data_IF_043718924869
#
_entry.id   IF_043718924869
#
_cell.length_a   1.000
_cell.length_b   1.000
_cell.length_c   1.000
_cell.angle_alpha   90.00
_cell.angle_beta   90.00
_cell.angle_gamma   90.00
#
_symmetry.space_group_name_H-M   'P 1'
#
loop_
_entity.id
_entity.type
_entity.pdbx_description
1 polymer ?
#
# COMPACT_ATOMS: atom_id res chain seq x y z
N UNK A 1 -7.04 -66.01 21.55
CA UNK A 1 -7.74 -64.54 21.37
C UNK A 1 -7.09 -63.82 22.50
N UNK A 2 -5.92 -63.60 21.75
CA UNK A 2 -4.65 -62.49 22.39
C UNK A 2 -3.96 -60.95 21.45
N UNK A 3 -4.91 -60.48 20.19
CA UNK A 3 -4.23 -60.14 19.41
C UNK A 3 -5.14 -58.54 19.49
N UNK A 4 -6.22 -58.28 19.84
CA UNK A 4 -6.87 -56.58 20.28
C UNK A 4 -5.94 -56.44 20.99
N UNK A 5 -5.96 -56.56 22.19
CA UNK A 5 -5.42 -55.55 23.57
C UNK A 5 -3.98 -55.07 23.01
N UNK A 6 -2.91 -55.36 22.32
CA UNK A 6 -2.10 -54.97 22.16
C UNK A 6 -1.54 -53.80 21.33
N UNK A 7 -2.60 -54.28 20.09
CA UNK A 7 -3.19 -52.93 19.26
C UNK A 7 -3.30 -51.36 20.03
N UNK A 8 -4.41 -51.62 21.11
CA UNK A 8 -4.96 -50.94 21.63
C UNK A 8 -3.89 -50.22 22.38
N UNK A 9 -3.57 -50.87 23.29
CA UNK A 9 -2.42 -50.15 24.33
C UNK A 9 -1.10 -49.53 23.13
N UNK A 10 -0.95 -50.05 22.12
CA UNK A 10 0.16 -49.35 21.04
C UNK A 10 -0.56 -47.90 20.52
N UNK A 11 -1.49 -48.04 20.01
CA UNK A 11 -2.27 -46.70 19.81
C UNK A 11 -2.34 -45.83 20.81
N UNK A 12 -3.20 -45.97 22.04
CA UNK A 12 -2.95 -45.51 23.25
C UNK A 12 -1.74 -44.74 23.75
N UNK A 13 -0.71 -45.43 23.55
CA UNK A 13 1.02 -44.97 23.47
C UNK A 13 0.91 -43.89 22.60
N UNK A 14 0.87 -44.37 21.16
CA UNK A 14 0.97 -43.11 20.24
C UNK A 14 0.51 -42.00 19.79
N UNK A 15 -0.56 -41.80 20.91
CA UNK A 15 -1.75 -40.75 21.04
C UNK A 15 -1.13 -39.90 22.16
N UNK A 16 -0.25 -40.38 23.47
CA UNK A 16 -0.09 -40.01 24.76
C UNK A 16 1.12 -39.06 23.52
N UNK A 17 2.01 -39.96 22.93
CA UNK A 17 3.19 -39.08 22.33
C UNK A 17 2.81 -38.07 21.96
N UNK A 18 1.77 -37.81 21.08
CA UNK A 18 1.34 -36.95 19.75
C UNK A 18 1.11 -35.67 20.71
N UNK A 19 0.11 -36.11 21.93
CA UNK A 19 -0.48 -35.24 22.99
C UNK A 19 0.47 -34.72 23.39
N UNK A 20 1.57 -35.29 23.90
CA UNK A 20 2.79 -34.58 24.77
C UNK A 20 3.71 -33.79 23.94
N UNK A 21 4.14 -34.52 22.38
CA UNK A 21 4.49 -33.30 21.30
C UNK A 21 3.59 -31.77 20.98
N UNK A 22 2.13 -31.89 21.29
CA UNK A 22 1.17 -30.80 20.67
C UNK A 22 1.52 -29.75 22.06
N UNK A 23 1.41 -30.17 23.23
CA UNK A 23 2.07 -30.09 24.63
C UNK A 23 2.88 -29.24 24.49
N UNK A 24 4.32 -29.49 24.19
CA UNK A 24 5.55 -28.88 24.27
C UNK A 24 5.18 -27.94 22.74
N UNK A 25 4.84 -27.92 21.74
CA UNK A 25 5.07 -26.86 20.86
C UNK A 25 3.81 -25.76 21.28
N UNK A 26 3.08 -26.00 22.15
CA UNK A 26 2.22 -24.92 22.52
C UNK A 26 2.61 -24.12 23.76
N UNK A 27 3.67 -24.51 24.72
CA UNK A 27 4.61 -24.20 25.23
C UNK A 27 5.33 -23.06 24.99
N UNK A 28 6.41 -23.62 24.29
CA UNK A 28 7.11 -23.10 23.13
C UNK A 28 6.49 -22.04 22.63
N UNK A 29 5.21 -22.15 21.66
CA UNK A 29 4.62 -20.91 20.73
C UNK A 29 4.22 -19.70 21.94
N UNK A 30 3.75 -20.44 23.28
CA UNK A 30 3.47 -19.46 24.07
C UNK A 30 4.81 -18.48 24.97
N UNK A 31 5.52 -19.33 25.00
CA UNK A 31 6.91 -18.13 25.61
C UNK A 31 7.40 -17.36 24.29
N UNK A 32 7.16 -17.79 22.64
CA UNK A 32 7.70 -17.39 21.59
C UNK A 32 6.80 -15.68 21.96
N UNK A 33 5.83 -16.09 22.25
CA UNK A 33 4.34 -14.62 21.42
C UNK A 33 4.11 -13.68 23.00
N UNK A 34 4.86 -14.66 24.23
CA UNK A 34 5.08 -13.80 25.17
C UNK A 34 6.28 -12.76 25.04
N UNK A 35 7.16 -13.26 24.20
CA UNK A 35 8.29 -11.92 23.90
C UNK A 35 8.04 -11.05 22.31
N UNK A 36 6.67 -11.29 21.96
CA UNK A 36 6.32 -10.52 20.59
C UNK A 36 5.94 -8.82 21.04
N UNK A 37 6.55 -8.12 20.27
CA UNK A 37 6.07 -6.99 20.37
C UNK A 37 5.42 -6.66 19.32
N UNK A 38 3.66 -6.76 19.98
CA UNK A 38 2.81 -6.49 19.13
C UNK A 38 2.71 -4.61 18.86
N UNK A 39 2.75 -3.97 17.66
CA UNK A 39 2.52 -2.71 17.27
C UNK A 39 1.14 -2.54 16.76
N UNK A 40 0.47 -1.33 17.16
CA UNK A 40 -0.90 -1.60 16.03
C UNK A 40 -0.62 0.06 15.61
N UNK A 41 -0.29 -0.10 14.08
CA UNK A 41 -0.68 1.09 13.13
C UNK A 41 -2.34 2.15 13.14
N UNK A 42 -2.27 3.54 13.56
CA UNK A 42 -3.21 3.83 13.66
C UNK A 42 -3.64 5.14 12.68
N UNK A 43 -4.46 5.30 11.87
CA UNK A 43 -4.12 6.95 11.28
C UNK A 43 -5.94 6.79 10.39
N UNK A 44 -6.03 7.88 9.87
CA UNK A 44 -7.27 8.91 8.91
C UNK A 44 -6.38 7.66 7.34
N UNK A 45 -7.44 7.36 6.08
CA UNK A 45 -6.41 6.86 4.41
C UNK A 45 -5.01 7.73 4.64
N UNK A 46 -4.43 6.95 3.85
CA UNK A 46 -3.22 8.21 3.53
C UNK A 46 -2.24 8.74 4.61
N UNK A 47 -2.85 8.22 5.63
CA UNK A 47 -1.94 9.24 6.37
C UNK A 47 -0.44 8.61 7.06
N UNK A 48 0.12 7.45 6.00
CA UNK A 48 1.39 6.67 5.68
C UNK A 48 1.87 5.56 6.66
N UNK A 49 1.01 5.49 7.20
CA UNK A 49 0.89 3.95 8.07
C UNK A 49 1.49 2.56 7.02
N UNK A 50 1.12 2.23 5.38
CA UNK A 50 1.15 0.96 5.15
C UNK A 50 3.02 1.93 4.58
N UNK A 51 3.21 2.82 4.60
CA UNK A 51 4.73 3.36 4.34
C UNK A 51 5.34 3.31 4.85
N UNK A 52 4.95 3.13 6.46
CA UNK A 52 5.94 2.86 7.71
C UNK A 52 6.00 1.29 7.62
N UNK A 53 5.14 0.40 7.22
CA UNK A 53 5.67 -1.03 7.25
C UNK A 53 6.09 -1.49 6.07
N UNK A 54 5.45 -1.05 5.15
CA UNK A 54 6.97 -1.24 3.35
C UNK A 54 8.67 -0.42 3.94
N UNK A 55 8.96 0.74 4.65
CA UNK A 55 9.76 0.59 5.62
C UNK A 55 10.61 0.08 6.55
N UNK A 56 9.58 -0.70 7.06
CA UNK A 56 10.34 -1.93 8.41
C UNK A 56 10.88 -2.99 7.53
N UNK A 57 10.04 -3.60 6.67
CA UNK A 57 10.52 -4.53 5.06
C UNK A 57 11.98 -3.79 4.86
N UNK A 58 11.90 -2.91 4.70
CA UNK A 58 13.67 -2.72 3.86
C UNK A 58 14.36 -2.65 4.83
N UNK A 59 14.59 -2.00 6.02
CA UNK A 59 15.08 -2.25 6.74
C UNK A 59 15.64 -3.25 7.99
N UNK A 60 14.74 -4.15 8.19
CA UNK A 60 14.66 -4.80 8.70
C UNK A 60 14.44 -6.38 8.24
N UNK A 61 13.92 -6.41 6.90
CA UNK A 61 13.97 -8.10 6.44
C UNK A 61 14.60 -7.67 4.99
N UNK A 62 15.47 -7.42 4.51
CA UNK A 62 16.08 -7.11 3.67
C UNK A 62 16.11 -6.69 2.27
N UNK A 63 15.30 -5.75 2.60
CA UNK A 63 14.43 -5.17 1.04
C UNK A 63 13.18 -5.60 0.54
N UNK A 64 12.93 -5.89 -0.74
CA UNK A 64 12.19 -6.66 -1.74
C UNK A 64 12.89 -7.34 -2.75
N UNK A 65 12.58 -8.60 -2.66
CA UNK A 65 12.72 -8.93 -4.19
C UNK A 65 12.48 -8.87 -5.47
N UNK A 66 13.15 -9.02 -6.38
CA UNK A 66 13.11 -8.54 -7.80
C UNK A 66 11.40 -8.95 -7.76
N UNK A 67 11.19 -10.24 -7.41
CA UNK A 67 9.69 -10.93 -7.69
C UNK A 67 8.66 -10.27 -7.28
N UNK A 68 9.01 -9.89 -5.63
CA UNK A 68 8.30 -8.92 -4.64
C UNK A 68 7.66 -7.80 -5.60
N UNK A 69 8.63 -6.66 -5.97
CA UNK A 69 8.70 -5.77 -6.98
C UNK A 69 8.21 -5.68 -7.95
N UNK A 70 8.00 -6.62 -8.61
CA UNK A 70 7.43 -7.08 -10.06
C UNK A 70 6.22 -7.03 -9.58
N UNK A 71 5.29 -7.73 -8.35
CA UNK A 71 4.11 -7.56 -7.96
C UNK A 71 3.32 -6.18 -7.46
N UNK A 72 4.13 -5.30 -7.42
CA UNK A 72 4.32 -3.97 -7.77
C UNK A 72 3.44 -2.99 -8.65
N UNK A 73 4.55 -3.79 -10.31
CA UNK A 73 4.49 -2.99 -11.26
C UNK A 73 2.83 -2.50 -12.12
N UNK A 74 1.67 -3.40 -11.82
CA UNK A 74 0.86 -3.23 -12.22
C UNK A 74 -0.06 -1.68 -10.97
N UNK A 75 0.48 -1.92 -9.91
CA UNK A 75 -0.06 -0.94 -9.11
C UNK A 75 0.67 0.34 -9.63
N UNK A 76 1.79 0.41 -10.02
CA UNK A 76 3.02 1.70 -10.39
C UNK A 76 2.28 1.74 -11.95
N UNK A 77 1.69 1.81 -12.44
CA UNK A 77 1.33 1.51 -13.82
C UNK A 77 -0.22 2.11 -13.56
N UNK A 78 -0.19 1.72 -13.15
CA UNK A 78 -2.50 2.55 -12.47
C UNK A 78 -2.10 3.51 -11.79
N UNK A 79 -1.08 3.81 -10.85
CA UNK A 79 -1.05 5.08 -10.11
C UNK A 79 -0.80 6.35 -10.65
N UNK A 80 0.51 5.94 -12.09
CA UNK A 80 0.74 6.80 -13.06
C UNK A 80 -0.14 7.46 -13.57
N UNK A 81 -1.17 6.47 -14.40
CA UNK A 81 -2.33 6.74 -15.03
C UNK A 81 -3.65 7.46 -14.51
N UNK A 82 -3.75 7.58 -13.17
CA UNK A 82 -4.71 7.90 -12.15
C UNK A 82 -4.54 9.24 -11.83
N UNK A 83 -3.01 9.44 -11.56
CA UNK A 83 -2.53 10.49 -11.54
C UNK A 83 -2.66 11.52 -12.44
N UNK A 84 -2.27 11.10 -14.08
CA UNK A 84 -2.44 12.06 -15.20
C UNK A 84 -4.01 11.86 -15.20
N UNK A 85 -4.62 11.39 -15.40
CA UNK A 85 -6.46 11.50 -14.85
C UNK A 85 -6.79 12.48 -14.56
N UNK A 86 -6.67 12.12 -12.81
CA UNK A 86 -6.76 13.89 -11.64
C UNK A 86 -6.19 15.33 -12.10
N UNK A 87 -5.15 15.04 -12.72
CA UNK A 87 -4.51 15.93 -13.13
C UNK A 87 -5.29 16.73 -14.54
N UNK A 88 -5.69 16.20 -15.82
CA UNK A 88 -6.21 16.37 -16.77
C UNK A 88 -7.92 17.13 -15.98
N UNK A 89 -8.91 16.27 -14.89
CA UNK A 89 -9.78 16.41 -14.27
C UNK A 89 -9.84 17.47 -14.05
N UNK A 90 -8.38 17.81 -13.47
CA UNK A 90 -8.23 19.64 -12.61
C UNK A 90 -8.31 20.51 -13.32
N UNK A 91 -7.68 20.34 -14.63
CA UNK A 91 -7.19 20.96 -15.72
C UNK A 91 -8.59 21.14 -16.53
N UNK A 92 -9.84 20.56 -16.57
CA UNK A 92 -11.37 20.62 -16.84
C UNK A 92 -11.91 21.80 -15.90
N UNK A 93 -11.90 21.11 -14.69
CA UNK A 93 -12.75 21.82 -13.90
C UNK A 93 -12.39 22.88 -13.11
N UNK A 94 -10.84 23.71 -14.03
CA UNK A 94 -10.58 25.28 -13.43
C UNK A 94 -10.78 25.61 -14.42
N UNK A 95 -11.14 25.34 -15.88
CA UNK A 95 -11.25 25.90 -17.03
C UNK A 95 -9.53 26.12 -17.71
N UNK A 96 -8.31 25.28 -16.98
CA UNK A 96 -7.24 25.31 -17.69
C UNK A 96 -7.11 24.53 -19.32
N UNK A 97 -6.41 25.04 -19.70
CA UNK A 97 -6.01 24.57 -21.21
C UNK A 97 -4.53 24.38 -21.02
N UNK A 98 -3.66 23.24 -21.77
CA UNK A 98 -2.78 23.26 -21.76
C UNK A 98 -2.21 24.39 -23.11
N UNK A 99 -0.88 24.79 -22.71
CA UNK A 99 -0.87 25.70 -23.75
C UNK A 99 0.13 25.02 -24.93
N UNK A 100 0.38 24.03 -24.73
CA UNK A 100 1.16 22.98 -25.70
C UNK A 100 -0.43 22.40 -26.69
N UNK A 101 -0.16 22.44 -27.83
CA UNK A 101 -1.27 21.97 -28.74
C UNK A 101 -1.54 20.63 -28.70
N UNK A 102 -0.49 20.37 -28.76
CA UNK A 102 -0.26 18.59 -28.59
C UNK A 102 -0.77 18.03 -27.65
N UNK A 103 -0.63 18.99 -26.20
CA UNK A 103 -1.26 17.88 -25.09
C UNK A 103 -2.27 17.90 -24.88
N UNK A 104 -3.25 18.45 -25.85
CA UNK A 104 -5.07 18.09 -26.10
C UNK A 104 -5.24 17.15 -26.66
N UNK A 105 -4.41 16.52 -27.73
CA UNK A 105 -4.68 15.23 -28.01
C UNK A 105 -3.86 13.66 -26.86
N UNK A 106 -2.93 14.74 -25.96
CA UNK A 106 -2.45 13.86 -25.03
C UNK A 106 -3.38 13.79 -24.01
N UNK A 107 -3.89 14.49 -23.42
CA UNK A 107 -4.78 14.86 -22.62
C UNK A 107 -6.27 13.57 -22.96
N UNK A 108 -6.64 13.94 -24.24
CA UNK A 108 -7.64 12.80 -24.90
C UNK A 108 -7.26 10.93 -24.74
N UNK A 109 -5.80 11.02 -25.04
CA UNK A 109 -5.26 9.87 -25.43
C UNK A 109 -5.35 9.29 -23.36
N UNK A 110 -4.62 9.76 -23.02
CA UNK A 110 -4.54 9.44 -21.19
C UNK A 110 -5.84 9.28 -20.42
N UNK A 111 -6.88 10.02 -21.14
CA UNK A 111 -8.00 9.90 -20.36
C UNK A 111 -8.96 8.81 -20.53
N UNK A 112 -8.86 8.11 -21.87
CA UNK A 112 -9.17 7.26 -22.38
C UNK A 112 -8.69 5.81 -22.14
N UNK A 113 -7.33 5.60 -22.02
CA UNK A 113 -6.48 4.98 -21.82
C UNK A 113 -6.86 3.66 -20.46
N UNK A 114 -6.43 2.36 -20.52
CA UNK A 114 -6.85 2.07 -19.77
C UNK A 114 -5.61 0.86 -19.65
N UNK A 115 -5.01 0.78 -18.25
CA UNK A 115 -4.02 -0.19 -18.30
C UNK A 115 -4.36 -1.44 -18.18
N UNK A 116 -3.88 -2.99 -19.13
CA UNK A 116 -3.54 -3.70 -19.05
C UNK A 116 -3.77 -4.38 -17.48
N UNK A 117 -5.02 -5.77 -17.26
CA UNK A 117 -5.19 -5.89 -16.10
C UNK A 117 -3.40 -6.81 -15.81
N UNK A 118 -3.32 -7.64 -17.13
CA UNK A 118 -2.05 -8.57 -16.78
C UNK A 118 -0.69 -7.20 -16.27
N UNK A 119 0.01 -7.62 -15.30
CA UNK A 119 1.36 -7.23 -14.98
C UNK A 119 2.20 -7.21 -16.00
N UNK A 120 2.60 -8.71 -16.38
CA UNK A 120 3.49 -9.23 -17.41
C UNK A 120 3.24 -8.09 -18.57
N UNK A 121 2.22 -7.41 -19.17
CA UNK A 121 2.21 -6.59 -20.33
C UNK A 121 2.79 -5.03 -20.58
N UNK A 122 3.51 -4.84 -21.06
CA UNK A 122 4.40 -3.43 -20.48
C UNK A 122 3.53 -2.26 -20.74
N UNK A 123 3.40 -0.87 -20.34
CA UNK A 123 2.69 -0.14 -20.76
C UNK A 123 3.03 0.59 -22.12
N UNK A 124 1.79 0.78 -22.56
CA UNK A 124 2.47 1.84 -23.53
C UNK A 124 3.19 2.98 -23.59
N UNK A 125 4.82 2.51 -24.77
CA UNK A 125 5.18 3.79 -24.59
C UNK A 125 4.47 5.18 -24.45
N UNK A 126 4.02 5.24 -25.48
CA UNK A 126 2.64 7.05 -25.71
C UNK A 126 2.69 7.10 -24.36
N UNK A 127 2.07 6.54 -23.08
CA UNK A 127 1.37 7.32 -21.87
C UNK A 127 2.48 7.50 -21.35
N UNK A 128 3.42 7.20 -20.86
CA UNK A 128 4.91 7.97 -20.43
C UNK A 128 5.13 9.06 -20.81
N UNK A 129 5.46 9.10 -22.66
CA UNK A 129 5.38 10.43 -23.42
C UNK A 129 4.60 11.32 -23.10
N UNK A 130 3.19 11.07 -23.42
CA UNK A 130 2.01 12.07 -23.05
C UNK A 130 2.26 12.56 -21.71
N UNK A 131 2.07 11.96 -20.45
CA UNK A 131 2.61 11.82 -19.34
C UNK A 131 3.57 13.21 -19.20
N UNK A 132 4.67 12.39 -19.11
CA UNK A 132 6.08 13.61 -19.38
C UNK A 132 5.74 14.98 -19.94
N UNK A 133 5.09 15.32 -21.63
CA UNK A 133 4.56 15.92 -22.00
C UNK A 133 3.70 17.05 -21.64
N UNK A 134 2.55 16.45 -20.81
CA UNK A 134 1.34 17.13 -19.99
C UNK A 134 2.08 17.58 -19.02
N UNK A 135 3.14 16.66 -17.97
CA UNK A 135 3.88 17.23 -16.73
C UNK A 135 4.90 18.71 -16.95
N UNK A 136 5.45 18.79 -18.22
CA UNK A 136 6.39 19.66 -18.52
C UNK A 136 5.63 21.00 -18.96
N UNK A 137 3.85 21.09 -19.20
CA UNK A 137 3.36 21.81 -19.84
C UNK A 137 3.16 23.07 -18.60
N UNK A 138 3.47 24.48 -19.40
CA UNK A 138 3.62 25.68 -18.61
C UNK A 138 2.02 26.10 -17.89
N UNK A 139 1.39 24.92 -18.51
CA UNK A 139 -0.39 25.51 -17.62
C UNK A 139 -0.63 24.50 -16.04
N UNK A 140 0.54 23.76 -15.87
CA UNK A 140 0.74 23.09 -14.88
C UNK A 140 0.79 23.80 -13.58
N UNK A 141 1.38 24.89 -13.34
CA UNK A 141 1.59 25.49 -11.88
C UNK A 141 0.03 26.20 -12.10
N UNK A 142 -0.16 26.52 -12.56
CA UNK A 142 -1.89 27.11 -12.42
C UNK A 142 -3.01 25.98 -11.65
N UNK A 143 -2.88 24.56 -12.93
CA UNK A 143 -3.54 24.03 -12.16
C UNK A 143 -3.01 23.31 -10.44
N UNK A 144 -1.74 23.50 -10.42
CA UNK A 144 -1.25 23.40 -8.70
C UNK A 144 -1.40 24.24 -7.85
N UNK A 145 -1.97 25.89 -8.23
CA UNK A 145 -2.44 26.43 -7.42
C UNK A 145 -3.24 26.08 -6.73
N UNK A 146 -4.50 25.27 -7.24
CA UNK A 146 -5.78 24.94 -6.80
C UNK A 146 -5.58 23.07 -5.85
N UNK A 147 -4.67 23.38 -5.95
CA UNK A 147 -3.86 21.80 -5.17
C UNK A 147 -5.57 21.47 -4.20
N UNK A 148 -5.74 22.13 -3.16
CA UNK A 148 -6.37 21.90 -2.11
C UNK A 148 -7.76 21.84 -2.66
N UNK A 149 -8.32 22.46 -3.91
CA UNK A 149 -9.73 21.99 -4.43
C UNK A 149 -9.78 20.89 -4.49
N UNK A 150 -9.11 20.26 -5.20
CA UNK A 150 -8.96 18.62 -5.78
C UNK A 150 -8.21 17.52 -5.52
N UNK A 151 -8.79 16.54 -5.33
CA UNK A 151 -8.12 14.71 -4.94
C UNK A 151 -7.01 14.87 -6.00
N UNK A 152 -5.56 15.06 -5.63
CA UNK A 152 -4.68 14.06 -6.46
C UNK A 152 -3.84 13.37 -5.53
N UNK A 153 -2.85 12.33 -5.86
CA UNK A 153 -1.86 11.83 -5.25
C UNK A 153 -0.76 12.48 -4.68
N UNK A 154 -0.80 12.67 -3.66
CA UNK A 154 0.83 12.70 -3.10
C UNK A 154 2.23 13.09 -3.54
N UNK A 155 1.54 11.47 -4.44
CA UNK A 155 3.35 11.06 -4.83
C UNK A 155 3.19 11.54 -6.19
N UNK A 156 1.81 12.03 -6.81
CA UNK A 156 2.03 12.20 -8.52
C UNK A 156 3.08 12.90 -9.20
N UNK A 157 3.84 14.04 -8.46
CA UNK A 157 4.73 14.20 -8.90
C UNK A 157 6.42 13.34 -9.22
N UNK A 158 5.99 12.57 -8.58
CA UNK A 158 7.24 11.30 -8.31
C UNK A 158 7.07 10.88 -9.65
N UNK A 159 5.62 9.99 -10.04
CA UNK A 159 5.53 9.11 -11.04
C UNK A 159 5.48 9.93 -12.04
N UNK A 160 5.19 11.65 -12.20
CA UNK A 160 5.31 12.00 -13.67
C UNK A 160 6.71 12.05 -14.08
N UNK A 161 7.53 12.67 -13.18
CA UNK A 161 8.92 12.94 -13.15
C UNK A 161 9.91 11.50 -13.60
N UNK A 162 9.09 10.39 -12.95
CA UNK A 162 9.56 9.22 -13.37
C UNK A 162 8.90 8.24 -14.22
N UNK A 163 7.94 9.02 -15.09
CA UNK A 163 7.03 8.16 -16.04
C UNK A 163 7.65 7.93 -17.24
N UNK A 164 9.55 8.16 -17.94
CA UNK A 164 9.76 7.90 -19.02
C UNK A 164 10.72 6.46 -18.69
N UNK A 165 11.01 6.42 -17.15
CA UNK A 165 11.72 5.09 -16.69
C UNK A 165 10.42 4.07 -16.52
N UNK A 166 9.36 4.70 -15.93
CA UNK A 166 8.16 3.48 -15.51
C UNK A 166 7.37 3.20 -17.08
N UNK A 167 7.56 3.53 -18.10
CA UNK A 167 7.00 3.15 -19.39
C UNK A 167 8.04 2.39 -20.06
N UNK A 168 9.22 2.00 -20.05
CA UNK A 168 10.05 1.03 -20.55
C UNK A 168 9.47 -0.03 -20.26
N UNK A 169 9.92 -1.02 -21.27
CA UNK A 169 9.53 -2.00 -21.74
C UNK A 169 10.37 -2.87 -20.42
N UNK A 170 11.17 -3.20 -20.06
CA UNK A 170 12.21 -3.55 -19.18
C UNK A 170 11.97 -3.11 -17.89
N UNK A 171 11.40 -2.29 -17.41
CA UNK A 171 10.95 -1.51 -16.07
C UNK A 171 10.46 -2.59 -15.50
N UNK A 172 11.37 -2.61 -14.42
CA UNK A 172 11.35 -3.00 -12.74
C UNK A 172 11.08 -2.00 -11.82
N UNK A 173 10.11 -2.15 -10.99
CA UNK A 173 9.56 -1.03 -9.86
C UNK A 173 10.99 -1.26 -8.77
N UNK A 174 11.27 -0.11 -8.48
CA UNK A 174 12.12 -0.08 -7.51
C UNK A 174 11.68 0.32 -6.12
N UNK A 175 12.18 -0.13 -5.11
CA UNK A 175 11.73 0.47 -3.83
C UNK A 175 11.16 1.66 -3.06
N UNK A 176 11.69 2.58 -3.90
CA UNK A 176 11.29 3.95 -4.22
C UNK A 176 9.82 4.16 -4.88
N UNK A 177 9.38 3.60 -5.89
CA UNK A 177 8.21 2.88 -7.00
C UNK A 177 7.43 2.50 -5.38
N UNK A 178 7.48 1.04 -4.50
CA UNK A 178 7.16 0.40 -4.05
C UNK A 178 6.76 1.53 -2.62
N UNK A 179 7.42 2.44 -2.17
CA UNK A 179 7.12 3.23 -1.09
C UNK A 179 6.02 4.39 -1.53
N UNK A 180 6.41 4.73 -2.85
CA UNK A 180 4.96 5.91 -3.04
C UNK A 180 3.67 5.26 -3.61
N UNK A 181 3.99 3.96 -4.47
CA UNK A 181 2.71 2.91 -4.64
C UNK A 181 1.49 2.62 -3.67
N UNK A 182 0.10 3.13 -4.49
CA UNK A 182 -0.77 3.73 -3.44
C UNK A 182 -1.76 2.23 -3.80
N UNK A 183 -2.16 1.75 -2.85
CA UNK A 183 -2.91 0.64 -2.59
C UNK A 183 -3.78 0.77 -1.63
N UNK A 184 -4.94 1.03 -1.81
CA UNK A 184 -6.30 0.87 -1.00
C UNK A 184 -6.20 -0.45 -0.05
N UNK A 185 -5.49 -0.08 1.25
CA UNK A 185 -5.49 -0.96 2.40
C UNK A 185 -7.15 -1.39 2.59
N UNK A 186 -7.40 -3.10 2.42
CA UNK A 186 -8.68 -3.33 2.96
C UNK A 186 -8.05 -4.73 4.06
N UNK A 187 -8.62 -4.20 5.11
CA UNK A 187 -9.02 -5.35 6.25
C UNK A 187 -7.49 -5.06 7.03
N UNK A 188 -6.70 -5.87 7.33
CA UNK A 188 -5.35 -5.88 8.01
C UNK A 188 -4.56 -6.91 7.63
N UNK A 189 -3.14 -6.12 7.80
CA UNK A 189 -2.00 -6.54 7.39
C UNK A 189 -1.13 -6.76 8.40
N UNK A 190 -0.34 -8.31 8.15
CA UNK A 190 0.50 -8.45 9.22
C UNK A 190 1.83 -8.17 9.14
N UNK A 191 3.07 -8.21 9.42
CA UNK A 191 4.46 -8.33 9.25
C UNK A 191 4.92 -8.38 10.83
N UNK A 192 6.00 -9.54 10.35
CA UNK A 192 6.90 -9.64 11.16
C UNK A 192 8.29 -9.74 10.83
N UNK A 193 8.94 -8.50 11.96
CA UNK A 193 10.74 -8.59 12.03
C UNK A 193 11.22 -8.67 13.60
N UNK A 194 12.48 -9.21 13.52
CA UNK A 194 13.57 -8.30 14.67
C UNK A 194 13.70 -7.27 14.13
N UNK A 195 14.01 -6.53 15.66
CA UNK A 195 14.33 -4.90 16.04
C UNK A 195 15.48 -5.51 16.81
N UNK A 196 16.86 -5.73 16.99
CA UNK A 196 17.40 -5.71 17.81
C UNK A 196 17.07 -7.33 18.41
N UNK A 197 17.27 -7.21 20.13
CA UNK A 197 16.62 -8.50 20.34
C UNK A 197 14.91 -8.63 20.84
N UNK A 198 14.78 -7.39 20.21
CA UNK A 198 12.87 -7.77 20.08
C UNK A 198 12.57 -8.26 18.62
N UNK A 199 11.47 -8.86 19.33
CA UNK A 199 10.56 -9.43 18.07
C UNK A 199 9.15 -8.78 17.80
N UNK A 200 8.96 -8.12 16.30
CA UNK A 200 7.88 -7.17 16.30
C UNK A 200 7.20 -7.52 15.69
N UNK A 201 5.94 -7.41 15.80
CA UNK A 201 4.52 -8.08 15.07
C UNK A 201 3.76 -7.04 14.72
N UNK A 202 3.88 -6.30 13.90
CA UNK A 202 3.00 -5.04 13.51
C UNK A 202 1.94 -5.33 12.62
N UNK A 203 0.85 -4.68 12.81
CA UNK A 203 -0.42 -4.56 12.13
C UNK A 203 -0.82 -3.18 11.82
N UNK A 204 -0.68 -3.32 10.27
CA UNK A 204 -1.20 -1.47 9.36
C UNK A 204 -2.82 -2.31 8.64
N UNK A 205 -3.45 -1.19 9.67
CA UNK A 205 -5.30 -1.88 9.42
C UNK A 205 -5.58 -0.31 8.19
N UNK A 206 -6.82 -0.88 7.67
CA UNK A 206 -7.32 -0.05 6.85
C UNK A 206 -7.82 1.23 7.74
N UNK A 207 -7.56 2.63 7.16
CA UNK A 207 -7.55 3.67 7.73
C UNK A 207 -8.93 4.25 8.03
N UNK A 208 -9.64 4.26 6.42
CA UNK A 208 -10.57 4.15 5.55
C UNK A 208 -12.28 3.85 6.56
N UNK A 209 -13.14 4.57 7.03
CA UNK A 209 -14.23 4.28 7.41
C UNK A 209 -15.03 3.20 7.40
N UNK A 210 -14.45 2.48 6.42
CA UNK A 210 -15.91 1.45 6.36
C UNK A 210 -14.29 0.20 6.65
N UNK A 211 -13.82 0.44 6.92
CA UNK A 211 -12.91 -0.36 7.45
C UNK A 211 -12.64 -0.46 9.10
N UNK A 212 -13.19 0.83 9.34
CA UNK A 212 -12.87 0.70 11.22
C UNK A 212 -13.46 -0.24 11.87
N UNK A 213 -14.31 -0.66 11.28
CA UNK A 213 -15.28 -1.77 12.14
C UNK A 213 -14.15 -3.13 12.22
N UNK A 214 -13.15 -3.50 11.58
CA UNK A 214 -12.58 -4.40 11.11
C UNK A 214 -11.58 -4.92 11.95
N UNK A 215 -10.45 -4.02 12.35
CA UNK A 215 -9.43 -3.53 12.87
C UNK A 215 -9.72 -4.21 14.78
N UNK A 216 -11.21 -4.14 15.66
CA UNK A 216 -11.07 -4.02 16.91
C UNK A 216 -10.39 -5.22 17.82
N UNK A 217 -10.36 -6.20 16.70
CA UNK A 217 -10.22 -7.59 17.41
C UNK A 217 -8.58 -7.04 17.11
N UNK A 218 -7.81 -6.89 16.34
CA UNK A 218 -6.53 -6.24 16.69
C UNK A 218 -6.04 -5.81 18.05
N UNK A 219 -6.67 -5.06 18.91
CA UNK A 219 -6.40 -4.35 20.46
C UNK A 219 -6.17 -5.40 20.55
N UNK A 220 -6.41 -6.61 20.57
CA UNK A 220 -6.19 -7.31 22.14
C UNK A 220 -4.45 -7.92 22.51
N UNK A 221 -4.35 -7.21 23.52
CA UNK A 221 -2.63 -7.65 24.17
C UNK A 221 -1.66 -6.55 22.93
N UNK A 222 -2.25 -5.56 23.08
CA UNK A 222 -1.21 -5.16 21.84
C UNK A 222 0.32 -3.72 23.03
N UNK A 223 1.05 -4.10 22.46
CA UNK A 223 2.39 -3.84 23.22
C UNK A 223 2.48 -2.35 22.98
N UNK A 224 2.09 -1.66 22.14
CA UNK A 224 2.07 -0.02 21.92
C UNK A 224 1.58 0.45 20.05
N UNK A 225 0.60 1.52 20.26
CA UNK A 225 0.33 2.01 19.52
C UNK A 225 0.70 3.22 18.75
N UNK A 226 1.02 3.00 17.20
CA UNK A 226 1.54 3.96 16.65
C UNK A 226 0.44 5.16 16.01
N UNK A 227 0.12 6.26 16.19
CA UNK A 227 -0.80 6.68 15.70
C UNK A 227 -0.21 7.75 14.39
N UNK A 228 -0.65 7.65 13.24
CA UNK A 228 -0.46 8.22 11.81
C UNK A 228 -1.06 9.56 11.47
N UNK A 229 -0.72 10.73 11.61
CA UNK A 229 -1.23 11.86 10.82
C UNK A 229 -0.58 12.28 9.76
N UNK A 230 -0.92 12.59 8.59
CA UNK A 230 -0.52 13.53 7.43
C UNK A 230 -1.03 14.91 7.60
N UNK A 231 0.13 15.54 8.15
CA UNK A 231 0.39 17.14 8.27
C UNK A 231 -0.03 18.18 6.69
N UNK A 232 0.57 17.45 5.36
CA UNK A 232 0.21 17.92 4.18
C UNK A 232 -1.08 18.27 4.10
N UNK A 233 -2.02 17.40 4.27
CA UNK A 233 -3.88 17.34 4.47
C UNK A 233 -4.30 18.24 5.03
N UNK A 234 -4.00 18.89 6.06
CA UNK A 234 -4.59 19.90 6.97
C UNK A 234 -6.03 20.57 6.20
N UNK A 235 -5.83 21.33 4.82
CA UNK A 235 -6.66 21.50 4.13
C UNK A 235 -7.34 20.90 2.90
N UNK A 236 -6.99 19.65 2.41
CA UNK A 236 -7.61 18.64 1.65
C UNK A 236 -9.22 18.31 2.43
N UNK A 237 -9.92 17.93 1.43
CA UNK A 237 -11.00 17.17 1.65
C UNK A 237 -10.79 15.72 1.29
N UNK A 238 -11.54 14.64 2.42
CA UNK A 238 -12.05 13.60 2.38
C UNK A 238 -12.55 12.89 1.02
N UNK A 239 -11.75 11.94 0.84
CA UNK A 239 -11.57 11.39 -0.48
C UNK A 239 -13.15 10.59 -0.72
N UNK A 240 -13.71 10.14 0.79
CA UNK A 240 -15.00 9.34 1.02
C UNK A 240 -16.39 10.54 1.07
N UNK A 241 -15.72 11.81 1.53
CA UNK A 241 -17.19 12.81 1.91
C UNK A 241 -16.29 14.20 1.42
N UNK A 242 -16.66 14.89 -0.07
CA UNK A 242 -15.89 16.04 -0.40
C UNK A 242 -16.05 17.29 0.38
N UNK A 243 -17.38 17.39 1.42
CA UNK A 243 -18.02 18.56 2.02
C UNK A 243 -16.94 18.22 3.24
N UNK A 244 -15.90 17.47 3.69
CA UNK A 244 -15.57 16.98 4.98
C UNK A 244 -14.19 17.11 5.08
N UNK A 245 -13.77 18.16 5.77
CA UNK A 245 -12.03 18.88 5.55
C UNK A 245 -11.31 17.46 6.48
N UNK A 246 -10.49 16.78 6.15
CA UNK A 246 -9.39 15.48 6.61
C UNK A 246 -9.42 16.19 7.86
N UNK A 247 -8.66 17.09 8.66
CA UNK A 247 -7.94 17.46 9.49
C UNK A 247 -9.07 17.63 11.01
N UNK A 248 -10.34 17.69 10.56
CA UNK A 248 -11.69 17.24 11.31
C UNK A 248 -12.05 15.89 11.72
N UNK A 249 -11.46 14.79 10.81
CA UNK A 249 -11.75 13.44 11.55
C UNK A 249 -10.54 12.27 12.22
N UNK A 250 -9.50 13.29 12.53
CA UNK A 250 -8.31 12.69 13.17
C UNK A 250 -8.79 12.78 14.71
#
# INVERSE_FOLDING_TARGET
>A
MGGCMSREASEEMEQRKKSQAIDREIMDDSRRLRRECKILLLGSGESGKSTIVKQMKIIHQNGYTVDELQHYRLTVYKNLVDCAKALIDAMRQFDIVPEHEANKEHMEFLYTFQVDPDPNVPLDLRVSKAVAALWDDPAVPSVLEHQSEFYIMDSAPYFFAEAARIGSPEYIPSEADVLRARTKTTGIYETRFTMGQLNIHMFDVGGQRSERKKWIHCFESVTSIIFCVALSEYDQVLLEEQNQVRKTET
#
